data_IF_389353910872
#
_entry.id   IF_389353910872
#
_cell.length_a   1.000
_cell.length_b   1.000
_cell.length_c   1.000
_cell.angle_alpha   90.00
_cell.angle_beta   90.00
_cell.angle_gamma   90.00
#
_symmetry.space_group_name_H-M   'P 1'
#
loop_
_entity.id
_entity.type
_entity.pdbx_description
1 polymer ?
#
# COMPACT_ATOMS: atom_id res chain seq x y z
N UNK A 1 -18.97 -4.13 15.04
CA UNK A 1 -18.15 -5.68 14.43
C UNK A 1 -17.05 -4.88 13.65
N UNK A 2 -15.68 -5.73 14.08
CA UNK A 2 -14.60 -5.33 13.19
C UNK A 2 -14.44 -6.05 12.08
N UNK A 3 -14.45 -5.68 10.91
CA UNK A 3 -13.93 -6.37 9.88
C UNK A 3 -13.11 -7.36 9.93
N UNK A 4 -13.54 -8.55 9.08
CA UNK A 4 -12.20 -10.17 9.15
C UNK A 4 -10.87 -9.21 8.35
N UNK A 5 -9.94 -9.89 8.95
CA UNK A 5 -8.60 -9.45 8.55
C UNK A 5 -8.87 -10.20 7.12
N UNK A 6 -8.83 -10.98 6.71
CA UNK A 6 -8.90 -11.37 4.98
C UNK A 6 -9.53 -10.62 4.20
N UNK A 7 -10.68 -9.48 4.50
CA UNK A 7 -11.44 -8.94 4.12
C UNK A 7 -10.78 -7.49 3.87
N UNK A 8 -10.30 -7.00 4.80
CA UNK A 8 -9.36 -5.53 5.26
C UNK A 8 -8.12 -6.13 4.12
N UNK A 9 -7.35 -6.99 3.96
CA UNK A 9 -6.16 -7.35 2.91
C UNK A 9 -6.56 -7.84 1.58
N UNK A 10 -7.67 -7.96 1.46
CA UNK A 10 -8.07 -8.61 -0.33
C UNK A 10 -8.67 -7.12 -0.49
N UNK A 11 -9.21 -6.24 0.26
CA UNK A 11 -9.29 -4.62 -0.49
C UNK A 11 -8.17 -3.88 -0.09
N UNK A 12 -6.85 -4.40 0.18
CA UNK A 12 -5.45 -3.76 0.24
C UNK A 12 -5.21 -4.10 -0.94
N UNK A 13 -4.86 -5.88 -1.35
CA UNK A 13 -4.63 -5.75 -2.34
C UNK A 13 -5.37 -5.77 -4.00
N UNK A 14 -6.46 -5.11 -3.80
CA UNK A 14 -7.15 -5.00 -4.84
C UNK A 14 -6.84 -3.01 -5.37
N UNK A 15 -5.84 -2.19 -4.09
CA UNK A 15 -5.89 -0.92 -4.53
C UNK A 15 -4.02 -1.19 -4.78
N UNK A 16 -3.63 -2.45 -4.48
CA UNK A 16 -1.85 -2.19 -5.11
C UNK A 16 -1.90 -2.99 -6.27
N UNK A 17 -2.86 -3.48 -6.58
CA UNK A 17 -2.66 -4.23 -8.18
C UNK A 17 -3.23 -3.64 -9.10
N UNK A 18 -4.22 -2.42 -8.46
CA UNK A 18 -4.72 -1.41 -9.26
C UNK A 18 -3.10 -0.51 -9.64
N UNK A 19 -2.38 -0.07 -8.75
CA UNK A 19 -1.29 0.84 -8.66
C UNK A 19 0.16 0.18 -9.46
N UNK A 20 -0.08 -1.17 -9.62
CA UNK A 20 0.77 -1.67 -10.39
C UNK A 20 0.69 -1.44 -12.08
N UNK A 21 -0.71 -1.74 -12.31
CA UNK A 21 -1.64 -1.64 -12.97
C UNK A 21 -1.34 -0.79 -14.22
N UNK A 22 -1.58 0.79 -13.28
CA UNK A 22 -1.21 2.19 -13.78
C UNK A 22 0.98 1.99 -13.86
N UNK A 23 1.59 1.86 -13.38
CA UNK A 23 3.25 2.09 -13.42
C UNK A 23 3.52 1.22 -14.66
N UNK A 24 2.90 -0.01 -14.56
CA UNK A 24 3.10 -0.13 -15.81
C UNK A 24 2.80 0.34 -17.49
N UNK A 25 1.86 1.12 -17.49
CA UNK A 25 2.08 2.22 -18.33
C UNK A 25 3.10 3.32 -18.33
N UNK A 26 3.84 3.43 -17.93
CA UNK A 26 4.92 4.73 -17.43
C UNK A 26 4.39 5.73 -16.19
N UNK A 27 5.79 5.99 -15.88
CA UNK A 27 5.29 7.23 -14.73
C UNK A 27 5.87 8.34 -14.89
N UNK A 28 5.55 8.49 -16.80
CA UNK A 28 6.04 10.46 -16.97
C UNK A 28 4.99 11.16 -17.01
N UNK A 29 3.39 11.10 -16.86
CA UNK A 29 2.80 11.03 -17.13
C UNK A 29 2.01 11.57 -15.64
N UNK A 30 2.14 12.53 -14.97
CA UNK A 30 1.66 13.36 -13.38
C UNK A 30 0.60 12.60 -13.49
N UNK A 31 -0.64 12.79 -14.34
CA UNK A 31 -2.00 12.32 -13.71
C UNK A 31 -1.75 10.64 -13.36
N UNK A 32 -1.01 10.08 -14.04
CA UNK A 32 -0.65 8.37 -13.59
C UNK A 32 0.02 8.30 -12.24
N UNK A 33 1.29 9.64 -12.07
CA UNK A 33 1.67 9.63 -10.94
C UNK A 33 0.72 9.77 -9.42
N UNK A 34 -0.09 10.51 -10.09
CA UNK A 34 -1.60 11.12 -8.67
C UNK A 34 -2.14 10.29 -8.49
N UNK A 35 -2.13 9.14 -9.76
CA UNK A 35 -3.11 8.08 -9.42
C UNK A 35 -2.52 6.86 -8.54
N UNK A 36 -1.62 6.61 -8.65
CA UNK A 36 -0.55 5.75 -8.19
C UNK A 36 -0.72 5.85 -6.52
N UNK A 37 -0.32 7.58 -6.64
CA UNK A 37 -0.24 8.05 -5.24
C UNK A 37 -1.49 7.77 -4.36
N UNK A 38 -2.55 7.85 -5.20
CA UNK A 38 -4.12 8.21 -4.52
C UNK A 38 -4.55 6.54 -4.37
N UNK A 39 -3.81 5.56 -5.01
CA UNK A 39 -4.17 3.92 -4.84
C UNK A 39 -3.13 3.46 -3.33
N UNK A 40 -1.91 3.74 -3.44
CA UNK A 40 -0.91 3.44 -2.15
C UNK A 40 -1.92 3.96 -1.19
N UNK A 41 -1.97 5.06 -0.92
CA UNK A 41 -2.88 6.12 0.47
C UNK A 41 -3.65 4.93 0.78
N UNK A 42 -4.41 4.66 -0.06
CA UNK A 42 -5.72 4.04 -0.10
C UNK A 42 -5.57 2.80 0.50
N UNK A 43 -4.34 1.77 0.02
CA UNK A 43 -4.11 0.57 0.12
C UNK A 43 -3.59 0.71 1.81
N UNK A 44 -2.86 1.98 1.90
CA UNK A 44 -2.34 1.72 3.79
C UNK A 44 -3.34 2.55 4.56
N UNK A 45 -4.36 2.83 4.17
CA UNK A 45 -5.29 3.20 4.70
C UNK A 45 -6.36 1.90 5.35
N UNK A 46 -6.36 1.23 4.48
CA UNK A 46 -7.21 0.04 4.44
C UNK A 46 -6.56 -1.02 5.47
N UNK A 47 -4.85 -1.09 5.65
CA UNK A 47 -4.24 -1.92 6.53
C UNK A 47 -4.09 -1.50 7.67
N UNK A 48 -4.71 -0.18 7.74
CA UNK A 48 -4.75 0.83 9.01
C UNK A 48 -5.97 0.22 10.01
N UNK A 49 -6.88 -0.58 9.35
CA UNK A 49 -8.09 -0.99 9.86
C UNK A 49 -7.68 -2.43 10.90
N UNK A 50 -6.77 -3.17 10.20
CA UNK A 50 -6.26 -4.23 10.33
C UNK A 50 -6.23 -4.01 12.35
N UNK A 51 -6.63 -5.37 13.37
CA UNK A 51 -6.35 -5.25 14.42
C UNK A 51 -4.81 -5.19 14.72
N UNK A 52 -4.04 -4.36 15.91
CA UNK A 52 -3.07 -4.41 15.80
C UNK A 52 -1.81 -5.64 15.67
N UNK A 53 -2.09 -6.77 16.27
CA UNK A 53 -1.52 -7.56 16.49
C UNK A 53 -1.02 -8.14 15.25
N UNK A 54 -2.17 -8.15 13.99
CA UNK A 54 -2.11 -8.57 12.83
C UNK A 54 -1.16 -8.16 12.14
N UNK A 55 -1.41 -5.70 12.14
CA UNK A 55 -0.27 -5.18 11.86
C UNK A 55 0.84 -5.23 11.90
N UNK A 56 1.28 -5.66 13.25
CA UNK A 56 2.36 -5.70 13.88
C UNK A 56 3.23 -7.01 13.09
N UNK A 57 2.63 -8.28 13.40
CA UNK A 57 3.10 -9.13 12.65
C UNK A 57 3.26 -9.25 11.24
N UNK A 58 2.54 -8.55 10.67
CA UNK A 58 2.70 -8.72 8.95
C UNK A 58 3.81 -7.16 8.67
N UNK A 59 3.92 -6.24 9.49
CA UNK A 59 4.23 -4.50 9.45
C UNK A 59 5.60 -4.47 9.93
N UNK A 60 5.37 -4.85 11.42
CA UNK A 60 6.54 -4.25 12.25
C UNK A 60 6.77 -2.85 12.10
N UNK A 61 8.17 -2.98 12.17
CA UNK A 61 9.06 -1.83 12.35
C UNK A 61 8.89 -0.90 11.00
N UNK A 62 8.36 -1.45 10.14
CA UNK A 62 7.94 -1.00 8.71
C UNK A 62 6.75 -0.35 9.16
N UNK A 63 5.90 -0.38 9.81
CA UNK A 63 4.04 0.17 9.45
C UNK A 63 4.50 1.84 9.91
N UNK A 64 5.35 2.61 10.64
CA UNK A 64 5.66 3.98 10.98
C UNK A 64 6.67 4.29 9.36
N UNK A 65 7.09 3.58 8.72
CA UNK A 65 7.72 4.17 7.26
C UNK A 65 6.28 4.12 6.34
N UNK A 66 5.43 2.97 6.16
CA UNK A 66 4.09 2.96 5.44
C UNK A 66 3.23 4.06 5.75
N UNK A 67 2.96 4.42 6.65
CA UNK A 67 2.13 5.26 7.69
C UNK A 67 2.32 6.59 7.36
N UNK A 68 3.74 6.70 7.55
CA UNK A 68 4.80 8.08 7.22
C UNK A 68 4.15 8.74 5.69
N UNK A 69 4.39 7.27 4.37
CA UNK A 69 4.52 7.51 3.36
C UNK A 69 3.12 7.68 2.64
N UNK A 70 1.91 6.98 3.55
CA UNK A 70 0.86 8.08 3.10
C UNK A 70 0.75 9.24 3.59
N UNK A 71 0.76 9.54 4.69
CA UNK A 71 0.88 11.12 5.50
C UNK A 71 1.28 12.32 4.34
N UNK A 72 2.54 11.40 3.91
CA UNK A 72 3.27 12.89 2.94
C UNK A 72 2.25 12.84 1.77
N UNK A 73 2.10 11.76 1.23
CA UNK A 73 1.10 11.42 0.09
C UNK A 73 -0.36 12.58 0.28
N UNK A 74 -1.44 12.17 1.25
CA UNK A 74 -2.40 12.90 1.88
C UNK A 74 -2.33 14.52 2.18
N UNK A 75 -1.36 14.84 2.65
CA UNK A 75 -1.15 16.15 3.22
C UNK A 75 -0.36 17.19 1.98
N UNK A 76 -0.30 16.03 0.89
CA UNK A 76 0.37 16.87 -0.17
C UNK A 76 1.56 17.82 0.14
N UNK A 77 2.70 17.63 0.40
CA UNK A 77 3.98 18.40 0.95
C UNK A 77 4.55 19.02 -0.06
N UNK A 78 4.17 19.09 -1.25
CA UNK A 78 4.41 20.11 -2.32
C UNK A 78 4.98 19.46 -3.68
N UNK A 79 5.30 18.25 -4.06
CA UNK A 79 5.51 17.33 -5.04
C UNK A 79 6.03 16.07 -4.42
N UNK A 80 5.20 14.92 -4.23
CA UNK A 80 5.57 14.04 -3.42
C UNK A 80 7.25 13.57 -4.90
N UNK A 81 8.47 13.40 -4.81
CA UNK A 81 9.26 13.27 -5.54
C UNK A 81 9.09 12.05 -6.22
N UNK A 82 8.77 12.51 -7.16
CA UNK A 82 8.69 11.04 -8.42
C UNK A 82 9.47 10.04 -8.13
N UNK A 83 10.92 10.11 -7.91
CA UNK A 83 12.46 9.42 -7.78
C UNK A 83 11.78 8.46 -6.44
N UNK A 84 11.38 9.17 -5.03
CA UNK A 84 10.56 8.52 -4.05
C UNK A 84 9.78 7.58 -4.55
N UNK A 85 8.44 7.90 -5.35
CA UNK A 85 7.29 7.08 -5.42
C UNK A 85 8.24 5.99 -6.48
N UNK A 86 8.77 6.57 -7.52
CA UNK A 86 9.29 5.31 -8.45
C UNK A 86 10.18 4.36 -7.64
N UNK A 87 10.84 4.91 -6.30
CA UNK A 87 11.80 3.53 -5.44
C UNK A 87 10.52 2.98 -4.87
N UNK A 88 9.34 3.56 -4.30
CA UNK A 88 8.60 2.66 -3.72
C UNK A 88 7.85 1.81 -4.39
N UNK A 89 6.98 2.09 -5.92
CA UNK A 89 6.79 1.44 -6.45
C UNK A 89 7.56 0.40 -6.77
N UNK A 90 8.48 0.16 -6.92
CA UNK A 90 9.52 -0.86 -7.57
C UNK A 90 10.50 -1.74 -6.51
N UNK A 91 9.99 -1.22 -5.01
CA UNK A 91 11.03 -2.34 -4.36
C UNK A 91 10.00 -2.61 -3.03
N UNK A 92 9.42 -1.26 -2.49
CA UNK A 92 8.41 -1.51 -1.31
C UNK A 92 7.04 -2.31 -1.62
N UNK A 93 6.42 -1.84 -2.76
CA UNK A 93 5.48 -2.34 -2.81
C UNK A 93 5.12 -3.90 -2.94
N UNK A 94 6.04 -4.42 -3.96
CA UNK A 94 5.91 -5.93 -3.74
C UNK A 94 5.84 -6.85 -3.08
N UNK A 95 7.15 -6.20 -2.20
CA UNK A 95 7.66 -6.86 -0.64
C UNK A 95 5.96 -6.55 0.10
N UNK A 96 5.15 -5.45 0.27
CA UNK A 96 3.92 -5.14 0.63
C UNK A 96 2.73 -6.41 0.26
N UNK A 97 3.06 -6.37 -1.14
CA UNK A 97 1.77 -7.55 -1.94
C UNK A 97 1.98 -8.51 -1.40
N UNK A 98 3.61 -9.58 -1.52
CA UNK A 98 3.65 -10.74 -0.77
C UNK A 98 3.55 -11.05 0.54
N UNK A 99 4.10 -10.75 1.46
CA UNK A 99 3.25 -10.59 2.50
C UNK A 99 1.91 -10.51 3.05
N UNK A 100 1.02 -9.54 1.98
CA UNK A 100 -0.52 -9.58 2.33
C UNK A 100 -1.01 -10.82 1.96
N UNK A 101 -0.47 -11.17 -0.05
CA UNK A 101 -0.61 -12.54 -0.55
C UNK A 101 -0.68 -13.93 0.38
N UNK A 102 0.50 -13.32 0.77
CA UNK A 102 1.22 -15.08 2.01
C UNK A 102 0.14 -14.82 3.02
N UNK A 103 -0.63 -13.72 3.90
CA UNK A 103 -1.13 -13.78 4.85
C UNK A 103 -2.68 -14.04 4.33
N UNK A 104 -3.20 -14.10 2.95
CA UNK A 104 -4.67 -14.36 2.71
C UNK A 104 -4.49 -16.35 2.29
N UNK A 105 -3.49 -16.15 1.90
CA UNK A 105 -3.10 -17.83 1.53
C UNK A 105 -2.92 -18.54 2.32
N UNK A 106 -2.23 -17.82 3.93
CA UNK A 106 -2.18 -19.00 4.73
C UNK A 106 -3.33 -18.99 5.82
N UNK A 107 -4.32 -17.97 5.41
CA UNK A 107 -5.83 -18.39 6.41
C UNK A 107 -6.43 -19.20 5.53
N UNK A 108 -6.15 -20.09 4.49
CA UNK A 108 -6.71 -21.19 4.03
C UNK A 108 -5.98 -22.75 4.71
N UNK A 109 -5.70 -22.77 5.38
CA UNK A 109 -5.81 -23.84 5.94
C UNK A 109 -5.34 -23.87 7.44
#
# INVERSE_FOLDING_TARGET
MSRPAVEVLTDALQHLEALQGYAARGLDDQLVVDAICMRLSAAIEVLAGLDSDVRDRLFGEDWPLMWGMRNRIAHGYLLVDSGIIRQTIAVDVPLIVGRVEAEVGGDVL
#
